data_IF_088047543883
#
_entry.id   IF_088047543883
#
_cell.length_a   1.000
_cell.length_b   1.000
_cell.length_c   1.000
_cell.angle_alpha   90.00
_cell.angle_beta   90.00
_cell.angle_gamma   90.00
#
_symmetry.space_group_name_H-M   'P 1'
#
loop_
_entity.id
_entity.type
_entity.pdbx_description
1 polymer ?
#
# COMPACT_ATOMS: atom_id res chain seq x y z
N UNK A 1 102.22 -5.44 54.51
CA UNK A 1 100.77 -5.38 54.51
C UNK A 1 100.26 -6.41 54.32
N UNK A 2 99.00 -7.21 54.84
CA UNK A 2 98.66 -8.35 54.93
C UNK A 2 97.25 -8.19 54.12
N UNK A 3 96.84 -8.88 52.96
CA UNK A 3 95.20 -8.46 51.98
C UNK A 3 95.11 -9.09 52.72
N UNK A 4 93.34 -8.72 53.39
CA UNK A 4 92.63 -9.68 53.66
C UNK A 4 91.51 -9.95 52.77
N UNK A 5 91.51 -11.49 52.33
CA UNK A 5 90.34 -12.55 51.61
C UNK A 5 88.93 -11.87 51.96
N UNK A 6 88.43 -11.21 51.11
CA UNK A 6 86.91 -11.08 51.28
C UNK A 6 86.48 -12.89 50.98
N UNK A 7 85.48 -12.93 51.87
CA UNK A 7 84.70 -14.84 51.72
C UNK A 7 83.53 -14.08 51.49
N UNK A 8 83.29 -14.57 49.92
CA UNK A 8 81.74 -14.11 49.46
C UNK A 8 80.85 -15.34 50.41
N UNK A 9 79.93 -14.88 50.84
CA UNK A 9 78.67 -15.50 51.68
C UNK A 9 77.86 -16.43 50.20
N UNK A 10 77.55 -17.63 50.42
CA UNK A 10 77.08 -18.42 49.43
C UNK A 10 76.05 -18.59 50.30
N UNK A 11 74.73 -17.51 50.00
CA UNK A 11 73.75 -17.59 50.70
C UNK A 11 72.94 -19.45 49.81
N UNK A 12 73.00 -20.24 51.25
CA UNK A 12 72.36 -21.18 50.59
C UNK A 12 70.91 -20.88 50.47
N UNK A 13 70.00 -21.03 49.93
CA UNK A 13 68.74 -21.02 49.59
C UNK A 13 67.93 -22.54 50.47
N UNK A 14 67.35 -22.64 51.28
CA UNK A 14 66.74 -24.00 51.62
C UNK A 14 65.68 -24.47 50.12
N UNK A 15 66.29 -25.72 50.22
CA UNK A 15 65.54 -26.30 48.37
C UNK A 15 64.09 -26.64 49.22
N UNK A 16 63.71 -26.87 50.25
CA UNK A 16 61.97 -27.38 50.66
C UNK A 16 61.04 -25.94 50.79
N UNK A 17 61.86 -24.37 51.02
CA UNK A 17 61.50 -23.17 50.45
C UNK A 17 61.42 -22.53 49.18
N UNK A 18 61.76 -23.60 48.02
CA UNK A 18 61.96 -23.05 46.55
C UNK A 18 60.17 -22.70 45.92
N UNK A 19 59.95 -21.57 45.98
CA UNK A 19 58.69 -21.36 45.55
C UNK A 19 58.42 -22.09 43.99
N UNK A 20 57.58 -22.94 43.68
CA UNK A 20 57.56 -23.53 42.07
C UNK A 20 57.66 -22.64 41.61
N UNK A 21 58.71 -22.37 40.40
CA UNK A 21 58.86 -21.57 39.08
C UNK A 21 57.58 -21.57 38.45
N UNK A 22 56.44 -21.31 38.75
CA UNK A 22 55.43 -21.72 37.34
C UNK A 22 56.25 -21.23 36.56
N UNK A 23 56.36 -22.42 35.57
CA UNK A 23 56.54 -22.04 34.14
C UNK A 23 55.28 -22.20 33.64
N UNK A 24 54.72 -20.85 33.47
CA UNK A 24 52.74 -20.44 32.50
C UNK A 24 54.03 -21.11 31.39
N UNK A 25 53.18 -22.50 31.07
CA UNK A 25 52.97 -22.98 29.56
C UNK A 25 53.08 -22.18 28.80
N UNK A 26 53.81 -21.20 28.03
CA UNK A 26 53.05 -20.36 27.39
C UNK A 26 53.34 -21.75 26.14
N UNK A 27 51.56 -21.92 26.24
CA UNK A 27 51.25 -22.87 24.87
C UNK A 27 51.42 -22.06 23.81
N UNK A 28 52.59 -22.24 23.34
CA UNK A 28 53.05 -21.90 22.16
C UNK A 28 52.25 -22.29 20.98
N UNK A 29 51.52 -21.79 20.44
CA UNK A 29 50.42 -21.62 19.64
C UNK A 29 50.80 -21.36 18.52
N UNK A 30 51.62 -22.46 18.10
CA UNK A 30 52.09 -23.18 16.51
C UNK A 30 50.94 -23.75 15.74
N UNK A 31 50.18 -22.30 15.58
CA UNK A 31 49.09 -23.12 15.16
C UNK A 31 49.32 -24.05 13.74
N UNK A 32 49.55 -25.01 13.34
CA UNK A 32 50.18 -26.26 12.75
C UNK A 32 50.00 -25.45 11.16
N UNK A 33 50.70 -25.70 10.36
CA UNK A 33 50.25 -24.28 8.78
C UNK A 33 49.13 -25.39 8.53
N UNK A 34 49.24 -27.18 8.71
CA UNK A 34 48.10 -27.66 8.02
C UNK A 34 46.66 -26.64 8.63
N UNK A 35 46.56 -26.43 10.15
CA UNK A 35 45.52 -25.61 10.58
C UNK A 35 45.12 -24.39 9.63
N UNK A 36 46.33 -23.50 9.06
CA UNK A 36 46.09 -22.80 8.20
C UNK A 36 45.70 -22.69 6.93
N UNK A 37 46.29 -23.77 6.57
CA UNK A 37 45.90 -24.07 5.23
C UNK A 37 44.61 -24.56 5.12
N UNK A 38 43.83 -25.38 6.04
CA UNK A 38 42.56 -25.68 5.87
C UNK A 38 41.75 -23.98 5.90
N UNK A 39 42.35 -23.35 7.18
CA UNK A 39 41.23 -22.12 6.98
C UNK A 39 41.17 -21.67 5.87
N UNK A 40 42.69 -21.12 4.74
CA UNK A 40 42.43 -20.66 3.63
C UNK A 40 41.39 -21.50 2.36
N UNK A 41 41.63 -22.57 2.94
CA UNK A 41 40.77 -23.47 1.75
C UNK A 41 39.27 -23.65 1.75
N UNK A 42 38.90 -23.50 3.08
CA UNK A 42 37.58 -23.32 3.86
C UNK A 42 37.11 -21.56 3.39
N UNK A 43 38.04 -20.58 3.43
CA UNK A 43 37.82 -19.04 3.11
C UNK A 43 37.80 -19.14 1.88
N UNK A 44 38.85 -19.63 1.15
CA UNK A 44 38.16 -19.68 -0.81
C UNK A 44 36.98 -20.57 -1.20
N UNK A 45 36.61 -21.74 -0.55
CA UNK A 45 35.67 -22.37 -0.64
C UNK A 45 34.21 -21.36 -0.40
N UNK A 46 34.59 -20.77 0.39
CA UNK A 46 33.21 -19.76 1.05
C UNK A 46 33.11 -18.43 -0.26
N UNK A 47 34.57 -17.90 -0.18
CA UNK A 47 34.68 -16.65 -1.42
C UNK A 47 33.91 -17.11 -2.52
N UNK A 48 34.58 -18.60 -2.97
CA UNK A 48 33.89 -19.23 -4.04
C UNK A 48 32.43 -19.22 -4.17
N UNK A 49 31.82 -19.77 -2.76
CA UNK A 49 29.72 -20.04 -3.07
C UNK A 49 28.98 -18.51 -2.98
N UNK A 50 30.48 -17.49 -2.17
CA UNK A 50 29.19 -16.37 -2.48
C UNK A 50 29.61 -15.42 -3.78
N UNK A 51 30.59 -15.97 -4.17
CA UNK A 51 31.26 -15.28 -5.81
C UNK A 51 29.93 -15.79 -6.73
N UNK A 52 29.72 -17.03 -6.05
CA UNK A 52 28.55 -18.07 -7.18
C UNK A 52 27.43 -17.27 -7.28
N UNK A 53 27.12 -17.31 -5.98
CA UNK A 53 25.73 -17.08 -5.13
C UNK A 53 25.12 -15.48 -5.99
N UNK A 54 26.09 -14.53 -5.97
CA UNK A 54 25.82 -12.79 -6.22
C UNK A 54 26.36 -12.25 -7.82
N UNK A 55 27.17 -13.39 -8.42
CA UNK A 55 27.70 -12.82 -9.65
C UNK A 55 26.92 -14.01 -10.55
N UNK A 56 27.01 -15.32 -10.25
CA UNK A 56 26.31 -16.51 -11.13
C UNK A 56 25.18 -15.82 -11.91
N UNK A 57 24.99 -15.60 -13.99
CA UNK A 57 24.02 -16.03 -14.48
C UNK A 57 22.97 -16.62 -14.37
N UNK A 58 23.03 -18.05 -13.41
CA UNK A 58 22.06 -19.00 -12.70
C UNK A 58 21.02 -18.32 -12.11
N UNK A 59 21.74 -17.01 -11.24
CA UNK A 59 20.58 -16.62 -10.22
C UNK A 59 20.00 -15.47 -10.85
N UNK A 60 20.65 -14.87 -11.96
CA UNK A 60 19.93 -13.63 -12.63
C UNK A 60 18.73 -14.11 -12.70
N UNK A 61 17.56 -13.11 -12.81
CA UNK A 61 16.47 -12.70 -13.21
C UNK A 61 16.07 -12.44 -14.79
N UNK A 62 15.32 -14.00 -14.66
CA UNK A 62 14.75 -13.83 -16.68
C UNK A 62 13.58 -13.88 -16.25
N UNK A 63 12.81 -14.46 -16.00
CA UNK A 63 11.37 -14.38 -15.44
C UNK A 63 10.71 -13.65 -14.66
N UNK A 64 10.04 -13.04 -14.99
CA UNK A 64 8.91 -11.52 -14.52
C UNK A 64 7.47 -12.27 -15.21
N UNK A 65 6.79 -12.58 -13.78
CA UNK A 65 5.00 -12.85 -13.73
C UNK A 65 4.35 -12.60 -13.28
N UNK A 66 3.82 -11.46 -13.83
CA UNK A 66 2.62 -10.67 -12.89
C UNK A 66 1.27 -10.96 -13.21
N UNK A 67 0.60 -11.02 -11.86
CA UNK A 67 -0.61 -11.55 -12.33
C UNK A 67 -1.64 -11.00 -11.06
N UNK A 68 -2.83 -10.74 -11.63
CA UNK A 68 -4.06 -10.00 -11.25
C UNK A 68 -4.11 -8.49 -12.18
N UNK A 69 -3.57 -8.80 -12.79
CA UNK A 69 -3.86 -7.00 -13.28
C UNK A 69 -4.83 -6.85 -14.67
N UNK A 70 -6.08 -5.74 -14.53
CA UNK A 70 -7.06 -5.83 -15.26
C UNK A 70 -7.29 -4.88 -16.16
N UNK A 71 -6.78 -3.77 -15.44
CA UNK A 71 -6.49 -2.37 -16.51
C UNK A 71 -5.68 -1.49 -16.76
N UNK A 72 -4.57 -1.93 -15.76
CA UNK A 72 -3.42 -1.23 -15.42
C UNK A 72 -2.42 -2.23 -16.83
N UNK A 73 -1.56 -1.76 -17.77
CA UNK A 73 -0.77 -2.22 -18.79
C UNK A 73 0.22 -3.23 -17.90
N UNK A 74 0.33 -3.94 -18.26
CA UNK A 74 1.63 -5.57 -17.86
C UNK A 74 3.03 -4.97 -18.00
N UNK A 75 2.78 -4.20 -19.25
CA UNK A 75 4.92 -3.27 -19.87
C UNK A 75 4.89 -2.13 -18.88
N UNK A 76 4.08 -1.73 -18.73
CA UNK A 76 4.36 -0.40 -17.84
C UNK A 76 4.60 -0.95 -16.35
N UNK A 77 4.15 -1.78 -15.56
CA UNK A 77 4.49 -2.67 -14.19
C UNK A 77 5.81 -3.02 -14.65
N UNK A 78 5.93 -3.99 -15.44
CA UNK A 78 7.34 -4.68 -16.10
C UNK A 78 8.34 -3.85 -16.50
N UNK A 79 8.12 -2.48 -17.05
CA UNK A 79 9.24 -1.38 -16.78
C UNK A 79 9.57 -0.65 -15.62
N UNK A 80 8.98 -0.75 -15.13
CA UNK A 80 9.25 -0.22 -13.72
C UNK A 80 10.33 -1.12 -12.91
N UNK A 81 9.50 -2.50 -12.93
CA UNK A 81 10.45 -3.68 -12.33
C UNK A 81 11.83 -3.56 -12.87
N UNK A 82 12.16 -3.24 -14.71
CA UNK A 82 13.44 -3.50 -14.89
C UNK A 82 13.89 -2.59 -14.67
N UNK A 83 13.23 -1.39 -14.79
CA UNK A 83 14.34 0.10 -13.98
C UNK A 83 15.18 -0.33 -13.17
N UNK A 84 14.30 -1.40 -12.13
CA UNK A 84 14.73 -1.54 -10.81
C UNK A 84 16.09 -2.42 -10.77
N UNK A 85 16.19 -3.71 -11.46
CA UNK A 85 16.96 -4.65 -11.85
C UNK A 85 18.13 -4.08 -12.30
N UNK A 86 17.96 -2.34 -13.56
CA UNK A 86 19.57 -2.11 -13.87
C UNK A 86 20.15 -1.37 -12.70
N UNK A 87 19.74 -1.25 -11.54
CA UNK A 87 20.03 -0.30 -10.54
C UNK A 87 21.23 -1.71 -9.75
N UNK A 88 22.12 -0.99 -9.16
CA UNK A 88 22.85 -1.65 -7.80
C UNK A 88 22.21 -1.06 -6.82
N UNK A 89 22.12 -2.54 -5.78
CA UNK A 89 22.27 -2.68 -3.93
C UNK A 89 23.42 -2.53 -3.76
N UNK A 90 23.82 -1.45 -2.45
CA UNK A 90 25.01 -0.98 -2.12
C UNK A 90 26.64 -0.86 -2.90
N UNK A 91 25.97 -0.42 -4.15
CA UNK A 91 26.86 0.03 -5.28
C UNK A 91 27.72 -1.12 -5.99
N UNK A 92 27.51 -2.72 -5.72
CA UNK A 92 28.87 -3.63 -6.30
C UNK A 92 27.25 -4.77 -6.33
N UNK A 93 26.33 -5.31 -5.97
CA UNK A 93 25.52 -5.92 -6.42
C UNK A 93 24.68 -5.88 -7.07
N UNK A 94 24.42 -6.09 -8.11
CA UNK A 94 23.36 -5.76 -9.26
C UNK A 94 22.17 -6.42 -8.74
N UNK A 95 20.76 -5.56 -9.36
CA UNK A 95 19.37 -6.10 -8.38
C UNK A 95 18.74 -6.79 -9.42
N UNK A 96 19.60 -7.24 -10.83
CA UNK A 96 19.14 -8.21 -11.66
C UNK A 96 19.01 -9.50 -10.92
N UNK A 97 19.98 -9.90 -9.91
CA UNK A 97 20.19 -11.05 -9.16
C UNK A 97 18.91 -11.53 -8.03
N UNK A 98 18.47 -12.64 -8.11
CA UNK A 98 16.95 -12.70 -7.46
C UNK A 98 17.57 -12.88 -5.82
N UNK A 99 18.65 -13.22 -5.16
CA UNK A 99 18.91 -12.88 -3.90
C UNK A 99 19.10 -11.39 -3.46
N UNK A 100 19.58 -10.31 -4.70
CA UNK A 100 20.00 -8.87 -4.69
C UNK A 100 18.58 -7.84 -4.56
N UNK A 101 17.68 -8.72 -5.40
CA UNK A 101 16.72 -8.00 -5.73
C UNK A 101 15.59 -7.55 -4.48
N UNK A 102 15.53 -6.18 -4.60
CA UNK A 102 14.67 -5.44 -3.35
C UNK A 102 13.63 -5.28 -3.57
N UNK A 103 12.53 -5.66 -2.96
CA UNK A 103 11.11 -6.01 -2.75
C UNK A 103 10.87 -4.94 -2.34
N UNK A 104 10.66 -4.37 -1.57
CA UNK A 104 10.42 -3.08 -0.81
C UNK A 104 10.99 -1.71 -1.50
N UNK A 105 11.85 -2.09 -1.90
CA UNK A 105 12.23 -0.97 -3.27
C UNK A 105 11.19 -0.99 -3.65
N UNK A 106 11.08 -2.35 -4.78
CA UNK A 106 9.98 -2.45 -5.84
C UNK A 106 8.75 -1.96 -5.28
N UNK A 107 8.22 -2.39 -4.44
CA UNK A 107 6.61 -2.55 -3.67
C UNK A 107 6.58 -0.70 -3.66
N UNK A 108 7.89 -0.24 -2.93
CA UNK A 108 7.51 1.67 -2.95
C UNK A 108 7.60 2.02 -4.32
N UNK A 109 8.13 1.80 -5.16
CA UNK A 109 7.93 2.51 -6.48
C UNK A 109 6.78 2.10 -7.37
N UNK A 110 6.16 1.03 -7.27
CA UNK A 110 5.08 0.28 -8.06
C UNK A 110 3.89 1.41 -7.20
N UNK A 111 3.76 1.39 -5.83
CA UNK A 111 3.02 1.85 -5.07
C UNK A 111 3.11 3.40 -5.08
N UNK A 112 4.46 4.00 -4.88
CA UNK A 112 3.81 5.58 -5.67
C UNK A 112 3.19 6.11 -6.45
N UNK A 113 3.66 4.88 -7.75
CA UNK A 113 3.12 5.38 -9.07
C UNK A 113 1.25 4.92 -9.35
N UNK A 114 1.13 3.72 -9.02
CA UNK A 114 0.07 3.14 -8.99
C UNK A 114 -0.85 2.71 -7.47
N UNK A 115 -2.45 3.26 -7.00
CA UNK A 115 -3.13 3.04 -6.31
C UNK A 115 -3.66 1.33 -6.53
N UNK A 116 -2.72 0.26 -6.13
CA UNK A 116 -3.13 -0.87 -5.51
C UNK A 116 -3.48 -1.32 -4.25
N UNK A 117 -4.74 -2.18 -4.48
CA UNK A 117 -5.63 -2.62 -2.94
C UNK A 117 -4.20 -3.62 -2.53
N UNK A 118 -3.54 -4.50 -3.18
CA UNK A 118 -2.99 -5.11 -2.59
C UNK A 118 -1.44 -5.43 -3.77
N UNK A 119 -0.30 -5.90 -2.90
CA UNK A 119 0.19 -5.66 -3.92
C UNK A 119 1.83 -7.07 -3.09
N UNK A 120 2.53 -8.36 -3.93
CA UNK A 120 3.25 -8.94 -3.47
C UNK A 120 4.08 -9.74 -3.99
N UNK A 121 5.27 -9.41 -3.78
CA UNK A 121 6.39 -10.38 -4.60
C UNK A 121 6.68 -11.69 -3.96
N UNK A 122 6.95 -12.97 -4.85
CA UNK A 122 7.41 -13.97 -4.34
C UNK A 122 8.10 -14.52 -5.08
N UNK A 123 9.43 -15.06 -4.78
CA UNK A 123 11.01 -15.01 -5.20
C UNK A 123 10.98 -16.54 -5.60
N UNK A 124 10.79 -17.04 -6.74
CA UNK A 124 10.88 -18.66 -6.52
C UNK A 124 12.17 -19.00 -7.34
N UNK A 125 13.15 -19.46 -6.99
CA UNK A 125 14.39 -19.93 -7.27
C UNK A 125 14.63 -20.79 -8.68
N UNK A 126 15.51 -20.82 -9.28
CA UNK A 126 16.69 -19.60 -9.16
C UNK A 126 16.55 -18.23 -10.12
N UNK A 127 15.47 -18.24 -10.98
CA UNK A 127 15.35 -16.75 -11.63
C UNK A 127 13.99 -16.14 -11.94
N UNK A 128 12.84 -16.58 -11.13
CA UNK A 128 11.53 -16.04 -11.21
C UNK A 128 11.06 -15.17 -10.15
N UNK A 129 10.57 -14.10 -10.79
CA UNK A 129 9.60 -13.21 -9.84
C UNK A 129 8.39 -13.40 -10.12
N UNK A 130 7.61 -13.27 -9.33
CA UNK A 130 6.34 -13.47 -9.48
C UNK A 130 5.69 -12.32 -8.27
N UNK A 131 4.85 -11.25 -9.29
CA UNK A 131 4.00 -10.68 -8.77
C UNK A 131 2.72 -10.73 -8.80
N UNK A 132 1.80 -10.78 -7.76
CA UNK A 132 0.46 -10.60 -7.44
C UNK A 132 0.13 -9.03 -7.44
N UNK A 133 -1.03 -8.90 -8.19
CA UNK A 133 -1.03 -7.46 -7.92
C UNK A 133 -3.11 -7.55 -7.63
N UNK A 134 -3.39 -6.76 -7.11
CA UNK A 134 -4.59 -6.61 -6.83
C UNK A 134 -4.83 -4.89 -6.74
N UNK A 135 -5.42 -5.13 -8.10
CA UNK A 135 -6.35 -3.77 -8.90
C UNK A 135 -7.15 -3.19 -7.93
N UNK A 136 -6.79 -1.71 -7.35
CA UNK A 136 -8.66 -1.43 -6.96
C UNK A 136 -9.36 -0.76 -8.01
N UNK A 137 -11.08 -1.06 -7.68
CA UNK A 137 -12.23 -1.46 -8.48
C UNK A 137 -12.92 0.22 -8.07
N UNK A 138 -12.83 0.78 -9.57
CA UNK A 138 -13.50 2.23 -9.18
C UNK A 138 -14.82 1.78 -9.14
N UNK A 139 -15.64 2.54 -8.04
CA UNK A 139 -17.07 2.99 -7.59
C UNK A 139 -17.73 4.45 -8.01
N UNK A 140 -17.08 4.98 -7.95
CA UNK A 140 -17.39 6.72 -8.00
C UNK A 140 -16.52 7.54 -8.82
N UNK A 141 -17.37 8.86 -9.15
CA UNK A 141 -16.87 10.29 -9.41
C UNK A 141 -17.01 10.98 -8.68
N UNK A 142 -15.37 11.39 -7.80
CA UNK A 142 -15.71 12.57 -6.81
C UNK A 142 -15.17 13.88 -7.79
N UNK A 143 -15.62 14.98 -7.43
CA UNK A 143 -15.72 16.24 -8.02
C UNK A 143 -14.78 17.24 -6.73
N UNK A 144 -14.19 17.63 -6.50
CA UNK A 144 -14.05 18.85 -5.81
C UNK A 144 -13.29 20.26 -6.27
N UNK A 145 -13.53 21.29 -6.24
CA UNK A 145 -12.74 22.54 -7.16
C UNK A 145 -13.38 22.01 -8.44
N UNK A 146 -12.13 22.22 -9.15
CA UNK A 146 -12.03 21.91 -10.79
C UNK A 146 -11.97 20.98 -10.99
N UNK A 147 -11.37 19.82 -10.37
CA UNK A 147 -11.27 18.24 -10.82
C UNK A 147 -11.94 17.38 -10.25
N UNK A 148 -11.57 16.59 -10.76
CA UNK A 148 -12.36 14.91 -11.53
C UNK A 148 -11.49 13.63 -11.04
N UNK A 149 -12.30 12.61 -9.88
CA UNK A 149 -10.99 11.74 -9.20
C UNK A 149 -11.56 10.30 -9.76
N UNK A 150 -11.31 9.32 -9.66
CA UNK A 150 -12.09 8.54 -9.50
C UNK A 150 -11.73 7.87 -8.23
N UNK A 151 -12.81 6.97 -7.47
CA UNK A 151 -12.70 6.64 -6.14
C UNK A 151 -12.86 5.29 -6.23
N UNK A 152 -12.77 4.50 -5.42
CA UNK A 152 -12.64 2.84 -4.89
C UNK A 152 -13.82 2.27 -3.58
N UNK A 153 -14.32 1.28 -3.83
CA UNK A 153 -15.18 1.03 -3.21
C UNK A 153 -14.78 1.18 -1.51
N UNK A 154 -13.62 1.73 -1.38
CA UNK A 154 -12.83 2.15 0.08
C UNK A 154 -12.99 3.61 0.18
N UNK A 155 -13.47 4.34 -0.48
CA UNK A 155 -13.46 5.70 -0.38
C UNK A 155 -12.11 6.26 -0.56
N UNK A 156 -11.29 5.75 -1.34
CA UNK A 156 -9.84 5.87 -1.79
C UNK A 156 -9.81 6.62 -3.09
N UNK A 157 -8.93 7.72 -3.25
CA UNK A 157 -8.54 8.33 -4.73
C UNK A 157 -7.67 7.27 -5.21
N UNK A 158 -8.49 6.96 -6.52
CA UNK A 158 -7.88 5.96 -7.49
C UNK A 158 -6.66 6.69 -8.48
N UNK A 159 -6.94 7.65 -9.28
CA UNK A 159 -6.11 9.23 -10.08
C UNK A 159 -7.41 10.07 -9.92
N UNK A 160 -6.29 11.25 -10.94
CA UNK A 160 -7.19 12.27 -11.09
C UNK A 160 -7.87 11.88 -13.13
N UNK A 161 -8.94 12.04 -13.11
CA UNK A 161 -9.74 12.09 -14.76
C UNK A 161 -10.03 13.47 -15.00
N UNK A 162 -10.30 13.61 -16.47
CA UNK A 162 -10.61 14.52 -17.02
C UNK A 162 -12.08 14.70 -17.08
N UNK A 163 -12.72 15.79 -17.37
CA UNK A 163 -13.71 15.91 -17.73
C UNK A 163 -14.59 15.20 -18.74
N UNK A 164 -14.23 14.68 -20.10
CA UNK A 164 -14.10 13.92 -21.09
C UNK A 164 -14.03 12.71 -20.45
N UNK A 165 -13.38 12.07 -19.73
CA UNK A 165 -13.37 10.91 -19.19
C UNK A 165 -14.55 10.72 -18.42
N UNK A 166 -15.20 11.89 -17.74
CA UNK A 166 -16.54 11.91 -16.54
C UNK A 166 -17.33 11.53 -17.98
N UNK A 167 -17.76 12.18 -18.80
CA UNK A 167 -18.82 11.75 -19.87
C UNK A 167 -18.96 10.65 -20.06
N UNK A 168 -17.75 9.75 -20.67
CA UNK A 168 -17.48 8.46 -20.88
C UNK A 168 -18.37 7.91 -19.44
N UNK A 169 -17.99 7.53 -18.52
CA UNK A 169 -18.42 6.73 -17.31
C UNK A 169 -20.06 7.24 -17.03
N UNK A 170 -20.30 8.16 -17.76
CA UNK A 170 -21.85 8.50 -17.43
C UNK A 170 -22.74 8.21 -18.25
N UNK A 171 -22.17 8.09 -19.70
CA UNK A 171 -23.08 7.61 -20.50
C UNK A 171 -23.32 6.25 -21.62
N UNK A 172 -22.23 5.59 -21.26
CA UNK A 172 -21.61 4.54 -22.35
C UNK A 172 -21.90 2.74 -21.40
N UNK A 173 -22.64 2.81 -20.71
CA UNK A 173 -22.64 1.30 -19.87
C UNK A 173 -23.98 0.88 -19.54
N UNK A 174 -25.17 0.10 -19.69
CA UNK A 174 -26.31 0.16 -19.19
C UNK A 174 -26.11 -0.57 -17.60
N UNK A 175 -25.88 -0.14 -16.84
CA UNK A 175 -26.21 -0.38 -15.30
C UNK A 175 -24.26 -0.35 -15.12
N UNK A 176 -23.65 0.11 -15.26
CA UNK A 176 -22.24 0.49 -14.80
C UNK A 176 -21.83 2.37 -15.03
N UNK A 177 -22.98 3.56 -14.89
CA UNK A 177 -23.10 4.57 -14.36
C UNK A 177 -22.52 4.68 -13.12
N UNK A 178 -21.67 5.61 -12.86
CA UNK A 178 -20.84 5.78 -11.67
C UNK A 178 -21.67 7.29 -11.21
N UNK A 179 -21.95 7.34 -9.96
CA UNK A 179 -22.54 7.95 -9.44
C UNK A 179 -21.07 9.49 -9.47
N UNK A 180 -21.75 10.85 -9.53
CA UNK A 180 -21.06 11.97 -9.80
C UNK A 180 -21.29 12.85 -8.13
N UNK A 181 -20.47 12.64 -7.14
CA UNK A 181 -20.15 13.08 -5.99
C UNK A 181 -19.38 14.38 -5.62
N UNK A 182 -20.45 15.52 -5.12
CA UNK A 182 -19.78 17.08 -5.76
C UNK A 182 -19.44 17.13 -3.35
N UNK A 183 -17.84 17.68 -3.51
CA UNK A 183 -17.38 18.29 -2.37
C UNK A 183 -18.24 19.12 -1.92
N UNK A 184 -18.68 19.51 -0.95
CA UNK A 184 -19.33 20.32 -0.28
C UNK A 184 -18.37 21.68 0.22
N UNK A 185 -17.09 20.49 1.13
CA UNK A 185 -15.79 21.17 1.56
C UNK A 185 -14.95 21.93 0.83
N UNK A 186 -15.22 21.32 -0.85
CA UNK A 186 -13.91 21.75 -1.67
C UNK A 186 -12.53 21.28 -0.81
N UNK A 187 -12.23 20.47 -0.46
CA UNK A 187 -11.23 20.53 0.51
C UNK A 187 -9.97 20.11 -0.60
N UNK A 188 -8.87 20.55 -0.59
CA UNK A 188 -7.86 19.91 -0.97
C UNK A 188 -7.56 18.47 -0.80
N UNK A 189 -7.55 17.75 -1.80
CA UNK A 189 -7.71 15.79 -1.86
C UNK A 189 -6.55 15.33 -3.23
N UNK A 190 -5.65 14.62 -2.79
CA UNK A 190 -4.55 13.57 -3.67
C UNK A 190 -4.48 12.57 -3.79
N UNK A 191 -3.63 11.86 -4.52
CA UNK A 191 -3.33 10.51 -4.81
C UNK A 191 -3.38 9.71 -3.57
N UNK A 192 -4.67 8.31 -3.55
CA UNK A 192 -4.33 7.80 -2.43
C UNK A 192 -4.84 8.32 -1.15
N UNK A 193 -5.69 9.46 -1.21
CA UNK A 193 -6.33 10.07 0.22
C UNK A 193 -7.86 9.39 0.24
N UNK A 194 -7.60 8.89 1.27
CA UNK A 194 -9.12 8.06 1.81
C UNK A 194 -10.36 9.39 1.87
N UNK A 195 -11.61 9.49 0.95
CA UNK A 195 -11.96 10.77 1.09
C UNK A 195 -13.45 10.63 1.35
N UNK A 196 -13.40 8.98 1.86
CA UNK A 196 -14.89 8.92 2.30
C UNK A 196 -15.49 7.52 3.01
N UNK A 197 -16.01 6.84 3.65
CA UNK A 197 -15.90 5.59 4.40
C UNK A 197 -16.52 4.89 2.89
N UNK A 198 -16.11 3.73 3.62
CA UNK A 198 -16.82 2.13 2.12
C UNK A 198 -18.69 2.07 2.51
N UNK A 199 -18.99 1.96 3.54
CA UNK A 199 -20.35 2.49 3.96
C UNK A 199 -20.99 3.51 2.95
N UNK A 200 -20.52 4.83 3.12
CA UNK A 200 -20.87 5.95 2.37
C UNK A 200 -20.59 5.83 0.91
N UNK A 201 -19.66 5.11 0.61
CA UNK A 201 -19.55 4.67 -0.92
C UNK A 201 -20.96 3.79 -1.16
N UNK A 202 -20.86 2.95 -0.73
CA UNK A 202 -21.86 1.73 -0.89
C UNK A 202 -23.23 2.20 -0.85
N UNK A 203 -23.53 3.68 0.16
CA UNK A 203 -24.78 4.35 0.35
C UNK A 203 -25.11 4.72 -0.70
N UNK A 204 -24.19 5.61 -1.30
CA UNK A 204 -24.06 6.54 -2.68
C UNK A 204 -24.51 5.66 -4.07
N UNK A 205 -23.79 4.22 -4.13
CA UNK A 205 -23.78 3.68 -5.31
C UNK A 205 -25.45 2.81 -5.06
N UNK A 206 -26.02 2.32 -3.84
CA UNK A 206 -27.29 1.54 -3.62
C UNK A 206 -28.33 2.98 -3.94
N UNK A 207 -27.94 4.22 -3.65
CA UNK A 207 -28.48 5.19 -4.09
C UNK A 207 -29.09 5.44 -5.25
N UNK A 208 -28.22 5.26 -5.87
CA UNK A 208 -27.33 6.00 -7.68
C UNK A 208 -28.41 4.78 -8.27
N UNK A 209 -28.83 3.53 -7.70
CA UNK A 209 -29.59 2.18 -8.66
C UNK A 209 -31.18 2.47 -8.15
N UNK A 210 -31.10 3.05 -6.81
CA UNK A 210 -32.66 2.45 -6.48
C UNK A 210 -33.68 3.64 -6.38
N UNK A 211 -33.09 5.25 -6.42
CA UNK A 211 -33.19 6.35 -6.70
C UNK A 211 -34.63 6.20 -7.77
N UNK A 212 -33.98 6.12 -9.00
CA UNK A 212 -34.51 5.74 -10.12
C UNK A 212 -36.05 5.01 -10.03
N UNK A 213 -35.97 4.06 -9.29
CA UNK A 213 -36.84 3.00 -8.86
C UNK A 213 -38.22 3.79 -8.53
N UNK A 214 -37.72 5.15 -7.59
CA UNK A 214 -38.76 5.60 -7.31
C UNK A 214 -39.65 6.78 -7.86
N UNK A 215 -39.26 7.02 -9.34
CA UNK A 215 -39.62 8.15 -10.31
C UNK A 215 -38.85 9.45 -10.35
N UNK A 216 -38.01 9.25 -9.36
CA UNK A 216 -37.36 10.62 -9.36
C UNK A 216 -35.43 10.07 -10.51
N UNK A 217 -35.36 11.07 -11.04
CA UNK A 217 -34.24 11.29 -11.73
C UNK A 217 -33.15 11.65 -10.92
N UNK A 218 -31.74 11.45 -11.25
CA UNK A 218 -30.47 11.74 -10.24
C UNK A 218 -29.74 12.83 -11.08
N UNK A 219 -29.12 13.89 -10.73
CA UNK A 219 -28.62 14.52 -11.16
C UNK A 219 -26.81 14.78 -10.33
N UNK A 220 -26.74 14.50 -9.04
CA UNK A 220 -25.46 14.24 -8.64
C UNK A 220 -25.64 14.11 -7.05
N UNK A 221 -25.33 13.83 -6.09
CA UNK A 221 -24.52 13.50 -4.96
C UNK A 221 -23.35 14.70 -4.19
N UNK A 222 -23.82 14.81 -3.27
CA UNK A 222 -23.26 15.88 -2.35
C UNK A 222 -22.71 15.49 -1.14
N UNK A 223 -21.66 15.54 -0.51
CA UNK A 223 -21.39 14.86 0.94
C UNK A 223 -20.24 16.40 1.45
N UNK A 224 -20.25 16.86 2.79
CA UNK A 224 -20.32 17.79 3.05
C UNK A 224 -18.10 17.08 3.60
N UNK A 225 -18.41 16.04 4.59
CA UNK A 225 -17.21 15.73 4.50
C UNK A 225 -17.06 14.71 4.95
N UNK A 226 -16.04 13.83 5.05
CA UNK A 226 -15.45 12.14 4.56
C UNK A 226 -15.71 11.64 6.24
N UNK A 227 -16.66 12.25 7.33
CA UNK A 227 -16.92 11.95 9.01
C UNK A 227 -18.32 12.29 8.50
N UNK A 228 -19.09 12.94 7.58
CA UNK A 228 -20.47 13.37 7.87
C UNK A 228 -21.25 12.50 7.13
N UNK A 229 -22.07 11.22 7.84
CA UNK A 229 -22.64 10.26 7.47
C UNK A 229 -23.89 10.82 5.84
N UNK A 230 -24.11 12.17 6.06
CA UNK A 230 -25.05 12.87 5.22
C UNK A 230 -24.81 12.68 3.58
N UNK A 231 -25.69 12.27 3.23
CA UNK A 231 -25.50 12.45 1.96
C UNK A 231 -26.91 12.84 0.90
N UNK A 232 -26.47 14.24 0.09
CA UNK A 232 -27.19 15.04 -0.39
C UNK A 232 -27.56 14.46 -2.06
N UNK A 233 -28.66 14.11 -2.27
CA UNK A 233 -28.95 13.97 -3.57
C UNK A 233 -30.16 14.73 -4.60
N UNK A 234 -28.92 15.67 -5.14
CA UNK A 234 -30.19 16.86 -6.59
C UNK A 234 -30.75 15.78 -6.98
N UNK A 235 -32.33 15.95 -7.20
CA UNK A 235 -32.90 15.35 -7.96
C UNK A 235 -32.70 16.33 -9.26
N UNK A 236 -33.56 15.31 -10.53
CA UNK A 236 -33.12 16.06 -11.78
C UNK A 236 -34.79 17.26 -11.80
N UNK A 237 -35.79 17.18 -11.14
CA UNK A 237 -36.93 17.52 -10.74
C UNK A 237 -36.67 18.52 -9.99
N UNK A 238 -35.33 18.92 -9.38
CA UNK A 238 -34.58 20.38 -8.62
C UNK A 238 -34.88 20.33 -7.24
N UNK A 239 -34.98 19.40 -6.71
CA UNK A 239 -34.99 19.45 -5.09
C UNK A 239 -33.88 18.11 -4.65
N UNK A 240 -33.67 18.74 -3.37
CA UNK A 240 -32.60 17.91 -2.83
C UNK A 240 -32.82 16.77 -2.16
N UNK A 241 -32.64 15.82 -1.86
CA UNK A 241 -33.29 14.62 -0.65
C UNK A 241 -32.18 14.39 0.17
N UNK A 242 -32.43 14.28 1.17
CA UNK A 242 -30.85 13.79 2.38
C UNK A 242 -30.96 12.65 2.76
N UNK A 243 -30.10 11.49 3.07
CA UNK A 243 -30.13 10.51 3.29
C UNK A 243 -29.26 10.38 4.63
N UNK A 244 -28.91 9.46 5.30
CA UNK A 244 -27.91 8.72 6.33
C UNK A 244 -27.64 7.87 5.49
N UNK A 245 -26.30 7.43 5.40
CA UNK A 245 -25.46 6.30 5.14
C UNK A 245 -25.09 5.43 6.36
N UNK A 246 -25.26 5.98 7.46
CA UNK A 246 -25.34 5.21 8.63
C UNK A 246 -26.84 4.61 9.19
N UNK A 247 -27.09 3.78 9.24
CA UNK A 247 -28.60 3.19 9.31
C UNK A 247 -29.69 2.50 7.98
N UNK A 248 -30.51 2.07 8.16
CA UNK A 248 -31.72 1.55 7.12
C UNK A 248 -31.78 2.18 6.04
N UNK A 249 -30.81 2.09 4.99
CA UNK A 249 -31.35 2.89 3.76
C UNK A 249 -32.26 2.55 2.95
N UNK A 250 -33.02 1.41 3.02
CA UNK A 250 -33.96 0.72 2.55
C UNK A 250 -35.42 1.48 3.29
N UNK A 251 -35.53 1.32 4.44
CA UNK A 251 -36.17 2.51 5.41
C UNK A 251 -36.64 3.38 4.73
N UNK A 252 -35.38 4.40 4.50
CA UNK A 252 -35.30 5.55 4.23
C UNK A 252 -35.93 5.97 2.58
N UNK A 253 -35.24 5.14 1.77
CA UNK A 253 -35.93 4.77 0.44
C UNK A 253 -37.51 4.28 0.50
N UNK A 254 -37.55 3.74 1.11
CA UNK A 254 -39.43 3.42 1.20
C UNK A 254 -40.04 4.50 1.68
N UNK A 255 -39.93 5.30 3.06
CA UNK A 255 -40.39 6.56 3.19
C UNK A 255 -40.50 7.64 1.99
N UNK A 256 -39.58 7.49 0.98
CA UNK A 256 -39.40 8.92 -0.05
C UNK A 256 -40.57 8.34 -1.09
N UNK A 257 -40.68 6.66 -1.23
CA UNK A 257 -41.68 6.29 -2.22
C UNK A 257 -42.85 6.52 -1.21
N UNK A 258 -43.36 6.55 0.31
CA UNK A 258 -44.52 6.97 0.10
C UNK A 258 -44.82 8.29 0.54
N UNK A 259 -43.58 9.47 0.86
CA UNK A 259 -44.13 10.53 1.00
C UNK A 259 -44.08 11.14 -0.81
N UNK A 260 -43.60 10.73 -1.95
CA UNK A 260 -43.72 11.21 -3.44
C UNK A 260 -45.71 10.19 -3.63
N UNK A 261 -45.39 9.20 -3.24
CA UNK A 261 -47.55 8.75 -4.01
C UNK A 261 -48.08 9.80 -3.04
N UNK A 262 -47.89 10.26 -1.24
CA UNK A 262 -49.16 10.81 -0.68
C UNK A 262 -49.22 12.49 -1.22
N UNK A 263 -47.83 12.88 -1.20
CA UNK A 263 -47.73 14.10 -1.87
C UNK A 263 -47.52 14.24 -3.38
N UNK A 264 -48.45 14.71 -3.78
CA UNK A 264 -48.39 15.54 -5.02
C UNK A 264 -48.35 17.17 -4.94
N UNK A 265 -47.34 17.92 -5.77
CA UNK A 265 -47.19 19.02 -5.08
C UNK A 265 -48.83 19.85 -5.95
N UNK A 266 -49.20 20.26 -4.68
CA UNK A 266 -50.70 20.66 -4.88
C UNK A 266 -49.82 22.42 -4.59
N UNK A 267 -50.18 23.24 -5.30
CA UNK A 267 -49.76 24.92 -5.13
C UNK A 267 -48.74 25.46 -5.42
N UNK A 268 -48.63 24.71 -6.39
CA UNK A 268 -47.42 25.46 -7.26
C UNK A 268 -45.94 26.05 -6.91
N UNK A 269 -46.19 25.25 -5.27
CA UNK A 269 -44.64 25.90 -4.48
C UNK A 269 -43.73 24.52 -4.90
N UNK A 270 -42.48 24.94 -5.38
CA UNK A 270 -41.30 23.85 -5.60
C UNK A 270 -40.96 23.69 -4.88
N UNK A 271 -41.22 21.94 -4.71
CA UNK A 271 -40.31 21.54 -3.45
C UNK A 271 -38.69 21.88 -3.39
N UNK A 272 -38.33 21.81 -1.71
CA UNK A 272 -36.70 22.33 -1.84
C UNK A 272 -35.78 21.23 -1.35
N UNK A 273 -36.33 20.79 -0.43
CA UNK A 273 -35.86 19.60 0.47
C UNK A 273 -36.31 18.43 0.61
N UNK A 274 -36.48 17.44 1.03
CA UNK A 274 -36.93 16.15 1.96
C UNK A 274 -35.67 15.55 2.98
N UNK A 275 -35.39 16.05 3.99
CA UNK A 275 -34.62 15.10 4.57
C UNK A 275 -35.47 14.22 5.69
N UNK A 276 -35.10 12.68 5.18
CA UNK A 276 -35.37 10.90 5.50
C UNK A 276 -33.95 10.72 6.95
N UNK A 277 -33.68 11.71 7.16
CA UNK A 277 -32.62 10.67 8.23
C UNK A 277 -32.95 10.59 9.37
N UNK A 278 -34.41 10.96 9.58
CA UNK A 278 -34.89 10.83 11.35
C UNK A 278 -35.57 9.03 10.73
N UNK A 279 -35.60 9.07 11.80
CA UNK A 279 -36.76 7.43 11.86
C UNK A 279 -38.20 7.39 11.90
N UNK A 280 -38.59 8.52 12.56
CA UNK A 280 -40.14 8.65 12.73
C UNK A 280 -40.84 10.05 12.02
N UNK A 281 -39.91 10.40 11.20
CA UNK A 281 -40.28 11.69 10.65
C UNK A 281 -39.70 12.37 9.07
N UNK A 282 -40.40 12.87 8.08
CA UNK A 282 -39.97 13.38 7.26
C UNK A 282 -39.82 15.00 7.66
N UNK A 283 -38.63 15.36 7.23
CA UNK A 283 -38.89 17.09 7.23
C UNK A 283 -38.78 17.70 5.86
N UNK A 284 -39.63 18.52 4.71
CA UNK A 284 -39.51 18.92 3.88
C UNK A 284 -39.71 20.60 4.02
N UNK A 285 -39.31 20.76 2.87
CA UNK A 285 -39.99 22.39 2.40
C UNK A 285 -39.97 22.86 0.92
#
# INVERSE_FOLDING_TARGET
>A
MRRIKDYHRKTYGNPFFARPRNRSRRLGRSGSWRGKLIIIFLAAIFGGAVYFIFYSPYFSIKNINIAGLERINYEEIRGVIQDQMFGSRFFIFKQNNIFVFDENAASKNINEKYALKAFKIDKRLPETLIFSVEERSPALIWKTSLKYYIVDWDGTIIREITPEEVSGYQENQPGAKMALVFDDSNAPVGFKDKILSSETVLAISNLETSIPTAGLTISNFKVADKNDPVIKCLTGEGFEVYFSAVGDLNAQLEKLKTFLKEKKPEDGKALQYVDLRFADRIYYK
#
